data_IF_541241574557
#
_entry.id   IF_541241574557
#
_cell.length_a   1.000
_cell.length_b   1.000
_cell.length_c   1.000
_cell.angle_alpha   90.00
_cell.angle_beta   90.00
_cell.angle_gamma   90.00
#
_symmetry.space_group_name_H-M   'P 1'
#
loop_
_entity.id
_entity.type
_entity.pdbx_description
1 polymer ?
#
# COMPACT_ATOMS: atom_id res chain seq x y z
N UNK A 1 21.87 -9.73 -5.70
CA UNK A 1 22.50 -8.56 -4.31
C UNK A 1 22.38 -9.28 -3.06
N UNK A 2 21.84 -10.88 -3.07
CA UNK A 2 21.65 -11.42 -1.45
C UNK A 2 20.69 -10.92 -0.41
N UNK A 3 19.62 -10.16 -1.19
CA UNK A 3 18.74 -10.00 -0.17
C UNK A 3 18.69 -8.79 0.86
N UNK A 4 19.79 -7.78 0.96
CA UNK A 4 19.92 -7.01 1.83
C UNK A 4 19.83 -5.36 1.43
N UNK A 5 19.08 -4.76 1.73
CA UNK A 5 19.02 -3.55 1.20
C UNK A 5 20.64 -2.69 0.30
N UNK A 6 20.16 -2.13 -0.83
CA UNK A 6 21.16 -1.04 -1.19
C UNK A 6 22.18 -0.54 -0.39
N UNK A 7 23.59 -0.31 -1.26
CA UNK A 7 24.53 0.29 0.25
C UNK A 7 24.78 1.68 -1.28
N UNK A 8 25.75 2.55 -0.66
CA UNK A 8 27.09 3.07 -1.59
C UNK A 8 27.46 2.28 -2.12
N UNK A 9 27.89 2.51 -3.62
CA UNK A 9 28.92 1.38 -4.26
C UNK A 9 28.56 0.42 -5.12
N UNK A 10 27.42 0.11 -4.78
CA UNK A 10 25.96 -0.95 -5.43
C UNK A 10 26.36 -0.74 -6.75
N UNK A 11 26.10 -1.87 -7.69
CA UNK A 11 25.91 -1.69 -9.31
C UNK A 11 25.00 -2.29 -9.45
N UNK A 12 23.57 -1.87 -9.83
CA UNK A 12 23.08 -2.91 -10.63
C UNK A 12 22.69 -2.64 -12.08
N UNK A 13 22.92 -3.55 -12.84
CA UNK A 13 23.01 -4.07 -13.97
C UNK A 13 22.00 -4.18 -14.79
N UNK A 14 21.98 -2.92 -15.90
CA UNK A 14 20.27 -2.84 -16.33
C UNK A 14 20.68 -3.66 -17.84
N UNK A 15 19.30 -4.07 -18.18
CA UNK A 15 19.10 -4.35 -19.68
C UNK A 15 18.14 -3.58 -20.20
N UNK A 16 18.83 -2.61 -21.11
CA UNK A 16 18.26 -1.72 -22.27
C UNK A 16 17.85 -2.25 -23.54
N UNK A 17 16.09 -2.08 -23.27
CA UNK A 17 15.28 -2.48 -24.16
C UNK A 17 15.61 -1.02 -25.56
N UNK A 18 16.04 -1.10 -26.71
CA UNK A 18 16.23 0.70 -27.41
C UNK A 18 14.83 0.98 -27.61
N UNK A 19 13.79 -0.13 -27.57
CA UNK A 19 12.31 0.64 -27.61
C UNK A 19 12.08 1.26 -26.48
N UNK A 20 12.42 1.37 -25.28
CA UNK A 20 12.30 2.67 -24.80
C UNK A 20 12.28 3.62 -24.60
N UNK A 21 13.37 4.18 -25.76
CA UNK A 21 13.74 5.56 -25.58
C UNK A 21 12.91 6.20 -26.76
N UNK A 22 11.36 5.11 -27.12
CA UNK A 22 10.23 5.62 -27.97
C UNK A 22 9.20 5.72 -27.15
N UNK A 23 9.57 6.05 -25.93
CA UNK A 23 7.98 6.08 -24.71
C UNK A 23 8.86 7.36 -24.03
N UNK A 24 10.13 7.96 -24.27
CA UNK A 24 10.58 9.23 -23.25
C UNK A 24 9.70 10.37 -23.29
N UNK A 25 9.22 10.74 -22.15
CA UNK A 25 8.59 11.79 -21.88
C UNK A 25 6.88 11.35 -21.79
N UNK A 26 6.55 10.12 -21.96
CA UNK A 26 5.32 9.70 -21.51
C UNK A 26 5.37 9.30 -20.11
N UNK A 27 4.06 9.64 -19.77
CA UNK A 27 4.20 9.56 -17.94
C UNK A 27 2.50 9.54 -17.94
N UNK A 28 1.92 8.75 -16.60
CA UNK A 28 0.38 8.78 -16.22
C UNK A 28 0.10 10.15 -16.62
N UNK A 29 -1.30 10.44 -16.70
CA UNK A 29 -1.90 11.69 -16.75
C UNK A 29 -2.38 11.74 -15.65
N UNK A 30 -2.42 13.19 -15.14
CA UNK A 30 -2.37 13.94 -13.89
C UNK A 30 -3.26 13.49 -13.07
N UNK A 31 -4.68 13.24 -13.90
CA UNK A 31 -6.20 12.83 -12.87
C UNK A 31 -6.44 11.77 -12.76
N UNK A 32 -5.16 10.88 -12.95
CA UNK A 32 -4.67 9.24 -11.92
C UNK A 32 -3.94 9.08 -11.61
N UNK A 33 -2.79 10.35 -10.92
CA UNK A 33 -1.71 9.91 -10.01
C UNK A 33 -2.60 9.91 -8.65
N UNK A 34 -2.39 9.03 -7.98
CA UNK A 34 -2.05 9.00 -6.62
C UNK A 34 -2.38 10.07 -5.78
N UNK A 35 -3.25 10.51 -4.86
CA UNK A 35 -2.99 11.67 -3.85
C UNK A 35 -2.95 11.25 -2.62
N UNK A 36 -1.76 11.71 -2.19
CA UNK A 36 -1.44 11.18 -0.70
C UNK A 36 -1.45 12.35 0.42
N UNK A 37 -1.94 12.20 1.73
CA UNK A 37 -2.17 13.58 2.40
C UNK A 37 -1.92 12.97 3.88
N UNK A 38 -1.33 13.62 4.58
CA UNK A 38 -1.29 13.21 6.08
C UNK A 38 -3.10 12.26 6.86
N UNK A 39 -4.14 12.51 6.50
CA UNK A 39 -4.93 11.72 6.75
C UNK A 39 -5.58 10.57 5.46
N UNK A 40 -5.67 9.44 5.67
CA UNK A 40 -6.17 8.57 4.63
C UNK A 40 -7.89 7.74 5.03
N UNK A 41 -8.52 7.33 4.40
CA UNK A 41 -9.58 6.46 4.69
C UNK A 41 -9.23 5.45 3.59
N UNK A 42 -9.26 4.41 4.45
CA UNK A 42 -9.53 2.55 3.69
C UNK A 42 -10.08 1.91 3.92
N UNK A 43 -10.85 1.79 2.96
CA UNK A 43 -11.79 0.37 2.49
C UNK A 43 -11.50 -0.74 2.91
N UNK A 44 -12.37 -1.12 4.00
CA UNK A 44 -11.69 -2.63 4.89
C UNK A 44 -13.67 -3.93 4.87
N UNK A 45 -12.99 -5.09 4.71
CA UNK A 45 -13.96 -6.15 5.03
C UNK A 45 -13.89 -6.45 6.56
N UNK A 46 -14.79 -6.68 7.27
CA UNK A 46 -14.96 -7.52 8.66
C UNK A 46 -14.43 -8.65 8.45
N UNK A 47 -13.67 -8.92 9.93
CA UNK A 47 -13.90 -10.48 9.99
C UNK A 47 -12.47 -11.22 9.49
N UNK A 48 -11.91 -12.20 9.49
CA UNK A 48 -12.54 -13.22 10.19
C UNK A 48 -13.41 -13.27 11.19
N UNK A 49 -12.61 -12.55 12.38
CA UNK A 49 -12.56 -12.96 13.89
C UNK A 49 -13.07 -11.45 14.50
N UNK A 50 -14.29 -10.59 13.90
CA UNK A 50 -14.93 -10.11 14.12
C UNK A 50 -15.87 -9.74 15.69
N UNK A 51 -15.67 -10.97 15.46
CA UNK A 51 -17.08 -11.44 16.72
C UNK A 51 -16.36 -11.64 17.81
N UNK A 52 -14.71 -11.96 17.89
CA UNK A 52 -14.01 -11.76 19.23
C UNK A 52 -14.18 -10.25 19.40
N UNK A 53 -14.41 -9.23 19.13
CA UNK A 53 -14.21 -7.91 19.84
C UNK A 53 -15.73 -7.29 20.27
N UNK A 54 -15.92 -6.84 21.52
CA UNK A 54 -16.56 -6.19 21.74
C UNK A 54 -17.76 -4.81 20.60
N UNK A 55 -18.75 -4.81 20.99
CA UNK A 55 -19.60 -4.28 19.96
C UNK A 55 -19.16 -2.64 19.90
N UNK A 56 -18.40 -2.44 21.57
CA UNK A 56 -17.64 -0.72 21.65
C UNK A 56 -16.49 -0.90 20.32
N UNK A 57 -15.88 -1.89 21.04
CA UNK A 57 -14.43 -2.32 19.99
C UNK A 57 -14.56 -1.90 18.31
N UNK A 58 -15.49 -2.93 17.82
CA UNK A 58 -16.29 -2.51 16.31
C UNK A 58 -16.41 -1.20 16.23
N UNK A 59 -17.27 -0.24 17.27
CA UNK A 59 -17.41 0.71 16.51
C UNK A 59 -16.54 1.86 16.17
N UNK A 60 -15.38 1.33 17.72
CA UNK A 60 -14.37 2.54 17.68
C UNK A 60 -13.00 2.00 16.37
N UNK A 61 -13.28 1.18 16.08
CA UNK A 61 -12.40 1.08 15.12
C UNK A 61 -12.50 1.65 13.96
N UNK A 62 -14.26 2.50 13.53
CA UNK A 62 -14.32 2.85 12.25
C UNK A 62 -14.39 4.49 12.80
N UNK A 63 -14.94 4.84 14.00
CA UNK A 63 -15.30 6.31 13.79
C UNK A 63 -14.02 6.80 14.83
N UNK A 64 -12.82 5.88 14.94
CA UNK A 64 -11.96 6.62 15.41
C UNK A 64 -10.91 7.27 14.13
N UNK A 65 -9.51 8.13 14.56
CA UNK A 65 -8.60 8.19 13.34
C UNK A 65 -7.63 8.09 13.99
N UNK A 66 -6.70 6.58 13.28
CA UNK A 66 -5.84 5.81 13.59
C UNK A 66 -4.35 6.41 13.40
N UNK A 67 -3.17 6.85 14.20
CA UNK A 67 -2.15 7.37 14.04
C UNK A 67 -1.04 6.24 13.78
N UNK A 68 -0.07 6.02 12.79
CA UNK A 68 0.93 5.44 12.26
C UNK A 68 2.04 5.92 13.00
N UNK A 69 2.26 4.64 13.63
CA UNK A 69 3.64 4.63 14.86
C UNK A 69 4.79 4.45 14.11
N UNK A 70 5.91 5.23 14.81
CA UNK A 70 7.36 5.15 14.37
C UNK A 70 8.00 3.70 14.14
N UNK A 71 6.93 2.23 14.89
CA UNK A 71 7.42 1.43 14.88
C UNK A 71 7.02 -0.08 13.56
N UNK A 72 6.57 1.37 12.59
CA UNK A 72 6.19 0.38 11.39
C UNK A 72 7.09 0.64 10.64
N UNK A 73 7.05 -0.84 9.58
CA UNK A 73 7.73 -1.36 8.67
C UNK A 73 7.09 -1.90 7.54
N UNK A 74 7.89 -3.01 7.13
CA UNK A 74 7.46 -4.01 5.79
C UNK A 74 6.30 -4.98 5.97
N UNK A 75 6.91 -5.37 7.10
CA UNK A 75 6.31 -6.90 8.15
C UNK A 75 4.60 -5.73 8.59
N UNK A 76 4.17 -4.59 9.02
CA UNK A 76 3.22 -4.23 8.88
C UNK A 76 3.14 -2.87 9.72
N UNK A 77 1.95 -2.12 9.20
CA UNK A 77 1.63 -0.59 10.16
C UNK A 77 0.82 -1.05 11.61
N UNK A 78 2.04 -0.48 12.28
CA UNK A 78 1.13 -0.61 13.76
C UNK A 78 0.57 1.28 13.97
N UNK A 79 -0.58 0.80 14.83
CA UNK A 79 -1.40 2.27 14.92
C UNK A 79 -1.52 2.34 16.24
N UNK A 80 -1.40 3.35 16.55
CA UNK A 80 -2.23 3.69 17.90
C UNK A 80 -3.37 4.86 17.70
N UNK A 81 -4.39 4.56 18.78
CA UNK A 81 -5.34 5.22 19.18
C UNK A 81 -6.07 4.34 20.38
N UNK A 82 -7.32 4.80 20.52
CA UNK A 82 -8.28 4.24 21.81
C UNK A 82 -8.31 2.64 21.45
N UNK A 83 -7.69 2.29 22.72
CA UNK A 83 -7.89 0.34 22.61
C UNK A 83 -8.89 -0.48 22.27
N UNK A 84 -8.49 -1.25 21.33
CA UNK A 84 -10.00 -1.89 21.20
C UNK A 84 -10.07 -3.40 21.75
N UNK A 85 -11.01 -3.47 22.80
CA UNK A 85 -11.23 -4.75 23.72
C UNK A 85 -11.79 -5.87 23.03
N UNK A 86 -11.32 -6.61 23.35
CA UNK A 86 -11.86 -8.30 23.21
C UNK A 86 -12.93 -9.00 23.98
N UNK A 87 -13.58 -9.73 23.37
CA UNK A 87 -14.61 -10.20 24.69
C UNK A 87 -13.70 -11.82 25.26
N UNK A 88 -14.91 -12.37 25.42
CA UNK A 88 -14.51 -13.21 26.25
C UNK A 88 -13.60 -14.03 26.24
N UNK A 89 -13.75 -14.39 24.61
CA UNK A 89 -12.27 -15.42 23.95
C UNK A 89 -11.08 -14.59 24.02
N UNK A 90 -10.88 -13.54 24.11
CA UNK A 90 -9.36 -13.17 24.45
C UNK A 90 -9.09 -13.00 23.45
N UNK A 91 -7.45 -12.21 23.06
CA UNK A 91 -7.11 -11.79 21.92
C UNK A 91 -6.35 -13.07 21.28
N UNK A 92 -6.14 -14.07 21.32
CA UNK A 92 -5.38 -15.36 20.92
C UNK A 92 -6.60 -16.39 20.41
N UNK A 93 -5.84 -16.77 19.34
CA UNK A 93 -6.47 -17.83 18.37
C UNK A 93 -5.26 -19.32 17.98
N UNK A 94 -6.21 -20.04 17.67
CA UNK A 94 -5.06 -21.00 17.21
C UNK A 94 -4.45 -20.16 16.15
N UNK A 95 -3.12 -20.64 15.87
CA UNK A 95 -2.61 -20.28 14.36
C UNK A 95 -2.98 -20.39 13.08
N UNK A 96 -3.20 -19.49 12.71
CA UNK A 96 -3.61 -19.21 11.31
C UNK A 96 -3.34 -18.28 10.13
N UNK A 97 -3.66 -18.56 8.60
CA UNK A 97 -3.01 -17.86 8.12
C UNK A 97 -2.99 -16.52 7.60
N UNK A 98 -2.51 -15.75 7.59
CA UNK A 98 -2.41 -14.21 7.17
C UNK A 98 -2.33 -13.89 5.90
N UNK A 99 -4.05 -13.15 5.48
CA UNK A 99 -3.99 -12.51 4.33
C UNK A 99 -2.73 -11.06 4.30
N UNK A 100 -2.35 -10.54 2.87
CA UNK A 100 -2.18 -9.27 3.12
C UNK A 100 -2.97 -8.33 3.22
N UNK A 101 -3.12 -6.95 4.03
CA UNK A 101 -3.72 -6.42 4.63
C UNK A 101 -5.13 -7.07 5.58
N UNK A 102 -4.73 -7.39 6.37
CA UNK A 102 -4.98 -8.63 7.72
C UNK A 102 -4.78 -7.44 8.77
N UNK A 103 -5.54 -7.20 9.71
CA UNK A 103 -5.38 -6.16 10.89
C UNK A 103 -5.80 -7.35 12.05
N UNK A 104 -4.53 -7.65 12.51
CA UNK A 104 -4.40 -7.96 13.85
C UNK A 104 -4.46 -7.19 14.55
N UNK A 105 -4.88 -7.18 15.83
CA UNK A 105 -5.00 -6.70 17.06
C UNK A 105 -5.03 -7.78 18.21
N UNK A 106 -3.36 -7.38 18.81
CA UNK A 106 -3.02 -8.57 20.07
C UNK A 106 -3.76 -7.51 21.65
N UNK A 107 -3.05 -8.20 22.81
CA UNK A 107 -4.04 -8.45 23.77
C UNK A 107 -3.85 -6.41 24.12
N UNK A 108 -3.02 -5.79 23.67
CA UNK A 108 -2.70 -4.32 23.72
C UNK A 108 -4.10 -3.51 23.05
N UNK A 109 -4.70 -4.35 22.44
CA UNK A 109 -5.65 -3.91 21.80
C UNK A 109 -5.69 -2.36 20.68
N UNK A 110 -4.11 -2.41 20.59
CA UNK A 110 -3.89 -1.73 19.02
C UNK A 110 -3.61 -2.22 17.84
N UNK A 111 -4.37 -2.25 16.51
CA UNK A 111 -4.22 -2.43 15.04
C UNK A 111 -2.76 -2.35 14.89
N UNK A 112 -2.96 -3.73 13.62
CA UNK A 112 -1.46 -3.85 13.50
C UNK A 112 -2.22 -4.64 11.50
N UNK A 113 -1.86 -3.51 11.21
CA UNK A 113 -2.04 -3.87 9.30
C UNK A 113 -1.03 -4.68 8.77
N UNK A 114 -1.33 -5.89 8.35
CA UNK A 114 0.31 -6.44 7.83
C UNK A 114 0.34 -6.29 6.57
N UNK A 115 1.55 -6.80 6.07
CA UNK A 115 2.06 -6.33 4.80
C UNK A 115 2.40 -7.27 4.10
N UNK A 116 4.01 -6.50 3.33
CA UNK A 116 4.27 -7.67 1.77
C UNK A 116 5.39 -8.78 3.04
N UNK A 117 6.05 -8.53 4.06
CA UNK A 117 6.78 -9.13 5.02
C UNK A 117 6.59 -9.93 5.87
N UNK A 118 4.99 -9.55 6.09
CA UNK A 118 4.47 -10.69 7.19
C UNK A 118 4.65 -11.97 7.44
N UNK A 119 4.50 -12.33 8.87
CA UNK A 119 4.52 -13.76 9.19
C UNK A 119 3.13 -14.35 8.39
N UNK A 120 3.74 -15.96 7.59
CA UNK A 120 2.53 -16.75 6.58
C UNK A 120 1.03 -16.93 7.46
N UNK A 121 1.37 -17.50 9.27
CA UNK A 121 0.57 -17.84 10.11
C UNK A 121 0.75 -16.67 11.25
N UNK A 122 -0.07 -16.67 12.47
CA UNK A 122 -0.02 -16.02 13.51
C UNK A 122 -1.21 -16.22 14.44
N UNK A 123 -1.12 -16.14 15.65
CA UNK A 123 -1.71 -16.82 16.87
C UNK A 123 -2.65 -15.34 17.35
N UNK A 124 -2.60 -14.30 16.87
CA UNK A 124 -3.42 -13.00 17.08
C UNK A 124 -5.51 -12.79 16.14
N UNK A 125 -6.21 -12.40 16.93
CA UNK A 125 -7.71 -12.10 16.03
C UNK A 125 -7.14 -10.88 15.48
N UNK A 126 -8.04 -11.06 14.58
CA UNK A 126 -8.53 -10.37 13.15
C UNK A 126 -9.38 -9.43 13.08
N UNK A 127 -9.45 -8.08 13.39
CA UNK A 127 -10.70 -7.71 13.28
C UNK A 127 -11.17 -7.81 11.72
N UNK A 128 -10.44 -7.13 10.83
CA UNK A 128 -11.18 -7.14 9.36
C UNK A 128 -9.58 -7.16 8.41
N UNK A 129 -9.79 -7.32 6.72
CA UNK A 129 -8.74 -6.96 5.99
C UNK A 129 -8.89 -5.97 4.96
N UNK A 130 -8.24 -5.23 5.38
CA UNK A 130 -8.21 -3.77 4.62
C UNK A 130 -8.10 -4.34 2.47
N UNK A 131 -9.04 -3.61 2.06
CA UNK A 131 -9.21 -3.87 0.48
C UNK A 131 -8.20 -3.69 0.23
N UNK A 132 -7.48 -4.81 -0.69
CA UNK A 132 -5.98 -4.58 -1.90
C UNK A 132 -5.91 -3.14 -2.41
N UNK A 133 -6.92 -2.86 -3.22
CA UNK A 133 -6.89 -1.39 -3.52
C UNK A 133 -6.35 -0.10 -2.90
N UNK A 134 -6.44 -0.72 -1.54
CA UNK A 134 -6.52 1.26 -0.83
C UNK A 134 -4.77 0.51 -0.18
N UNK A 135 -4.46 -0.49 0.01
CA UNK A 135 -2.62 -0.70 0.36
C UNK A 135 -1.59 -0.10 -0.11
N UNK A 136 -1.71 0.28 -1.63
CA UNK A 136 -0.86 1.40 -1.80
C UNK A 136 -1.09 2.89 -1.28
N UNK A 137 -2.22 3.64 -1.27
CA UNK A 137 -2.22 4.33 -0.25
C UNK A 137 -1.99 4.64 1.08
N UNK A 138 -2.54 3.66 1.77
CA UNK A 138 -2.17 3.25 3.12
C UNK A 138 -0.38 3.07 3.43
N UNK A 139 0.51 2.48 2.83
CA UNK A 139 1.95 2.86 2.80
C UNK A 139 2.41 4.16 2.95
N UNK A 140 1.50 4.59 2.29
CA UNK A 140 2.37 6.02 2.10
C UNK A 140 2.15 7.26 2.93
N UNK A 141 1.67 6.55 3.83
CA UNK A 141 1.68 7.34 5.41
C UNK A 141 2.40 7.22 6.50
N UNK A 142 3.61 8.35 6.56
CA UNK A 142 4.31 8.37 7.08
C UNK A 142 3.64 7.69 8.84
N UNK A 143 4.43 7.95 9.56
CA UNK A 143 4.86 8.20 11.16
C UNK A 143 4.09 9.75 11.24
N UNK A 144 3.22 9.42 12.82
CA UNK A 144 2.36 10.52 12.90
C UNK A 144 1.35 10.89 12.14
N UNK A 145 1.42 10.99 10.60
CA UNK A 145 0.46 10.58 9.66
C UNK A 145 -0.73 9.21 10.22
N UNK A 146 -2.21 9.96 9.66
CA UNK A 146 -3.62 9.19 9.90
C UNK A 146 -4.17 8.30 8.87
N UNK A 147 -4.83 7.33 9.45
CA UNK A 147 -5.78 6.30 9.04
C UNK A 147 -6.87 6.28 9.50
N UNK A 148 -8.12 6.27 8.65
CA UNK A 148 -9.26 6.35 8.96
C UNK A 148 -10.10 4.46 8.29
N UNK A 149 -10.85 4.15 8.73
CA UNK A 149 -11.22 2.31 8.24
C UNK A 149 -12.52 2.54 7.91
N UNK A 150 -12.87 2.64 6.59
CA UNK A 150 -14.46 2.08 6.35
C UNK A 150 -14.91 0.83 6.00
N UNK A 151 -16.01 0.66 6.50
CA UNK A 151 -16.16 -0.85 6.15
C UNK A 151 -16.63 -1.04 4.88
N UNK A 152 -16.95 -1.72 4.03
CA UNK A 152 -17.39 -2.42 2.88
C UNK A 152 -17.67 -4.07 3.50
N UNK A 153 -18.34 -4.24 2.54
CA UNK A 153 -18.99 -5.81 1.82
C UNK A 153 -18.14 -6.19 1.01
N UNK A 154 -18.12 -7.71 0.82
CA UNK A 154 -16.98 -8.02 -0.15
C UNK A 154 -17.28 -7.92 -1.62
N UNK A 155 -18.63 -7.82 -2.01
CA UNK A 155 -19.05 -7.33 -3.28
C UNK A 155 -18.76 -5.94 -3.96
N UNK A 156 -18.13 -4.54 -2.67
CA UNK A 156 -17.53 -3.40 -3.16
C UNK A 156 -16.23 -3.70 -2.98
N UNK A 157 -15.80 -4.78 -2.30
CA UNK A 157 -14.20 -4.56 -2.22
C UNK A 157 -13.33 -5.41 -3.34
N UNK A 158 -14.18 -6.60 -3.93
CA UNK A 158 -14.35 -6.66 -5.18
C UNK A 158 -13.77 -5.62 -6.25
N UNK A 159 -15.19 -4.77 -6.63
CA UNK A 159 -15.20 -4.28 -7.06
C UNK A 159 -14.34 -3.24 -7.30
N UNK A 160 -14.01 -2.15 -6.29
CA UNK A 160 -12.75 -1.66 -5.85
C UNK A 160 -11.31 -1.95 -6.61
N UNK A 161 -11.45 -3.27 -6.23
CA UNK A 161 -10.22 -4.05 -7.00
C UNK A 161 -10.15 -4.33 -8.26
N UNK A 162 -11.27 -4.80 -8.38
CA UNK A 162 -11.56 -4.83 -10.26
C UNK A 162 -11.17 -3.32 -11.00
N UNK A 163 -11.86 -2.41 -10.07
CA UNK A 163 -11.58 -1.09 -10.73
C UNK A 163 -10.04 -0.61 -10.90
N UNK A 164 -9.17 -0.44 -9.73
CA UNK A 164 -7.69 -0.52 -9.51
C UNK A 164 -6.90 -0.87 -10.68
N UNK A 165 -7.30 -2.49 -10.90
CA UNK A 165 -6.37 -3.31 -12.01
C UNK A 165 -6.96 -2.85 -13.40
N UNK A 166 -8.03 -2.32 -13.71
CA UNK A 166 -8.57 -1.81 -15.02
C UNK A 166 -7.85 -0.38 -14.93
N UNK A 167 -7.90 0.47 -14.12
CA UNK A 167 -6.71 1.72 -14.21
C UNK A 167 -5.42 1.53 -14.50
N UNK A 168 -5.01 0.27 -13.93
CA UNK A 168 -3.34 -0.49 -14.13
C UNK A 168 -3.44 -0.72 -15.73
N UNK A 169 -3.98 -1.23 -15.86
CA UNK A 169 -4.24 -2.38 -17.11
C UNK A 169 -4.30 -1.28 -18.39
N UNK A 170 -5.07 -0.23 -18.14
CA UNK A 170 -5.58 1.12 -19.15
C UNK A 170 -5.05 2.22 -18.67
N UNK A 171 -3.62 2.35 -18.09
CA UNK A 171 -3.56 4.01 -17.03
C UNK A 171 -3.26 4.55 -18.52
N UNK A 172 -3.85 6.06 -18.24
CA UNK A 172 -4.05 6.69 -19.30
C UNK A 172 -2.67 7.47 -18.88
N UNK A 173 -2.21 7.53 -20.39
CA UNK A 173 -0.89 8.07 -20.61
C UNK A 173 -1.09 9.80 -21.45
N UNK A 174 -0.23 10.41 -20.72
CA UNK A 174 -0.09 11.28 -21.55
C UNK A 174 1.53 11.76 -22.19
N UNK A 175 1.99 12.77 -23.29
CA UNK A 175 2.91 12.69 -23.83
C UNK A 175 3.27 14.38 -23.33
N UNK A 176 4.33 15.09 -22.34
CA UNK A 176 5.31 15.87 -22.82
C UNK A 176 5.50 15.94 -23.98
N UNK A 177 5.52 17.15 -25.15
CA UNK A 177 6.23 17.34 -26.49
C UNK A 177 7.48 17.14 -25.58
N UNK A 178 8.74 16.02 -26.04
CA UNK A 178 9.80 16.18 -26.00
C UNK A 178 10.29 15.87 -27.13
N UNK A 179 11.31 16.73 -27.97
CA UNK A 179 11.91 15.81 -29.09
C UNK A 179 12.93 15.39 -29.05
N UNK A 180 13.75 13.49 -29.33
CA UNK A 180 14.28 13.03 -29.50
C UNK A 180 15.22 12.84 -30.87
N UNK A 181 16.66 13.39 -30.52
CA UNK A 181 17.42 13.30 -31.54
C UNK A 181 18.17 12.05 -31.51
N UNK A 182 18.45 11.28 -33.00
CA UNK A 182 19.48 10.72 -32.45
C UNK A 182 21.02 11.45 -33.29
N UNK A 183 21.98 11.85 -32.78
CA UNK A 183 22.73 12.70 -33.34
C UNK A 183 23.72 11.82 -33.20
N UNK A 184 24.55 11.53 -34.77
CA UNK A 184 26.13 11.09 -34.93
C UNK A 184 27.18 12.09 -35.04
N UNK A 185 28.23 12.30 -33.86
CA UNK A 185 29.00 12.99 -34.30
C UNK A 185 30.88 12.11 -33.69
N UNK A 186 31.39 12.10 -35.21
CA UNK A 186 32.78 11.65 -35.00
C UNK A 186 32.63 9.93 -35.05
N UNK A 187 31.27 9.02 -35.87
CA UNK A 187 31.23 8.10 -35.16
C UNK A 187 30.53 7.26 -34.07
N UNK A 188 30.74 8.24 -33.52
CA UNK A 188 29.75 8.07 -32.19
C UNK A 188 27.51 8.28 -31.69
N UNK A 189 27.21 7.98 -31.91
CA UNK A 189 25.70 7.60 -31.19
C UNK A 189 25.51 8.20 -30.56
N UNK A 190 24.44 9.57 -30.27
CA UNK A 190 23.86 10.25 -29.12
C UNK A 190 22.64 10.01 -29.24
N UNK A 191 22.02 10.00 -27.90
CA UNK A 191 20.52 10.20 -27.82
C UNK A 191 20.02 11.77 -27.16
N UNK A 192 19.66 12.89 -27.69
CA UNK A 192 19.62 14.11 -27.32
C UNK A 192 18.56 14.71 -27.04
N UNK A 193 17.73 15.01 -25.93
CA UNK A 193 16.56 14.76 -25.40
C UNK A 193 16.34 17.10 -25.44
N UNK A 194 15.56 17.42 -26.25
CA UNK A 194 14.78 18.96 -25.81
C UNK A 194 13.54 18.94 -24.84
N UNK A 195 13.76 19.75 -23.87
CA UNK A 195 12.66 20.08 -22.90
C UNK A 195 12.22 21.32 -23.15
N UNK A 196 11.29 21.88 -23.69
CA UNK A 196 10.14 23.14 -23.79
C UNK A 196 10.52 23.72 -22.17
N UNK A 197 10.24 24.80 -22.02
CA UNK A 197 10.49 25.76 -20.73
C UNK A 197 9.34 25.90 -19.90
#
# INVERSE_FOLDING_TARGET
MGGRFLKAGDVLPLEVDERCFARVGIRPAREVLPRFGEEVSVSFTWGPEEDRFESEARRLFVESSWTVTEKSDRMGYRLDGPPLRHGPRGADIISDGIALGSVQVPGDGKPIVLLKDRQTVGGYTKIGTVVWAHLPRLVQVRPGGRVRFEPVDLECALEERRRFWRLLHHLPLESRRRWAFRISIDGKSFNAFVEEA
#
